data_IF_250998387076
#
_entry.id   IF_250998387076
#
_cell.length_a   1.000
_cell.length_b   1.000
_cell.length_c   1.000
_cell.angle_alpha   90.00
_cell.angle_beta   90.00
_cell.angle_gamma   90.00
#
_symmetry.space_group_name_H-M   'P 1'
#
loop_
_entity.id
_entity.type
_entity.pdbx_description
1 polymer ?
#
# COMPACT_ATOMS: atom_id res chain seq x y z
N UNK A 1 1.12 8.10 -36.59
CA UNK A 1 -0.12 7.57 -36.37
C UNK A 1 -0.63 7.24 -38.21
N UNK A 2 0.06 6.53 -38.46
CA UNK A 2 0.17 6.34 -40.01
C UNK A 2 -1.16 5.31 -40.50
N UNK A 3 -1.64 4.51 -39.58
CA UNK A 3 -2.63 3.85 -40.03
C UNK A 3 -3.47 4.26 -40.17
N UNK A 4 -3.92 5.77 -39.72
CA UNK A 4 -5.26 6.01 -39.91
C UNK A 4 -4.93 6.70 -40.92
N UNK A 5 -3.87 7.41 -41.66
CA UNK A 5 -3.73 7.81 -43.48
C UNK A 5 -4.65 6.99 -44.42
N UNK A 6 -4.57 5.35 -44.09
CA UNK A 6 -5.17 4.86 -45.33
C UNK A 6 -6.88 4.58 -44.93
N UNK A 7 -7.15 4.00 -44.06
CA UNK A 7 -8.48 3.82 -43.43
C UNK A 7 -9.09 5.07 -43.59
N UNK A 8 -10.02 5.41 -44.54
CA UNK A 8 -10.67 6.69 -44.94
C UNK A 8 -11.99 7.02 -44.35
N UNK A 9 -13.01 6.20 -43.84
CA UNK A 9 -14.17 6.35 -43.87
C UNK A 9 -14.56 6.15 -42.01
N UNK A 10 -13.68 5.53 -41.57
CA UNK A 10 -14.03 5.19 -40.22
C UNK A 10 -13.72 6.72 -39.43
N UNK A 11 -14.68 6.94 -38.71
CA UNK A 11 -14.91 8.35 -37.38
C UNK A 11 -14.43 7.86 -36.25
N UNK A 12 -13.41 7.87 -35.37
CA UNK A 12 -12.90 7.19 -34.20
C UNK A 12 -13.67 7.44 -33.03
N UNK A 13 -14.11 7.50 -31.81
CA UNK A 13 -14.60 8.54 -30.77
C UNK A 13 -13.64 8.71 -30.00
N UNK A 14 -12.49 7.95 -29.67
CA UNK A 14 -11.55 8.43 -28.88
C UNK A 14 -10.03 8.12 -29.26
N UNK A 15 -9.08 8.54 -29.15
CA UNK A 15 -7.68 7.74 -28.55
C UNK A 15 -7.63 7.99 -27.07
N UNK A 16 -6.30 7.21 -26.11
CA UNK A 16 -5.99 7.20 -24.86
C UNK A 16 -5.03 6.36 -25.22
N UNK A 17 -3.88 7.67 -24.33
CA UNK A 17 -2.72 6.52 -24.33
C UNK A 17 -2.03 7.33 -22.61
N UNK A 18 -1.46 5.85 -22.28
CA UNK A 18 -0.32 5.86 -21.27
C UNK A 18 1.37 5.98 -21.37
N UNK A 19 1.60 7.63 -21.58
CA UNK A 19 2.74 8.09 -22.65
C UNK A 19 4.04 7.70 -21.82
N UNK A 20 5.77 7.19 -22.13
CA UNK A 20 6.44 6.81 -21.57
C UNK A 20 6.92 8.20 -20.42
N UNK A 21 6.32 8.08 -18.82
CA UNK A 21 7.01 9.38 -18.28
C UNK A 21 8.36 10.10 -17.99
N UNK A 22 9.28 9.08 -18.21
CA UNK A 22 10.79 9.56 -18.40
C UNK A 22 11.63 9.86 -19.21
N UNK A 23 12.24 11.21 -19.33
CA UNK A 23 13.03 11.67 -20.49
C UNK A 23 14.50 10.71 -20.39
N UNK A 24 15.08 10.16 -19.48
CA UNK A 24 16.54 9.36 -18.93
C UNK A 24 16.04 8.29 -17.50
N UNK A 25 16.79 7.66 -17.73
CA UNK A 25 17.50 6.68 -16.58
C UNK A 25 17.40 7.46 -14.98
N UNK A 26 17.61 8.68 -14.97
CA UNK A 26 17.97 9.18 -13.48
C UNK A 26 16.53 9.56 -13.50
N UNK A 27 15.46 10.22 -14.28
CA UNK A 27 14.46 10.16 -13.45
C UNK A 27 13.59 8.93 -13.22
N UNK A 28 13.90 8.08 -14.08
CA UNK A 28 12.64 6.97 -14.12
C UNK A 28 13.57 5.61 -12.72
N UNK A 29 14.75 6.07 -12.02
CA UNK A 29 15.13 6.04 -11.07
C UNK A 29 14.55 6.49 -9.36
N UNK A 30 13.76 7.89 -10.13
CA UNK A 30 13.46 8.48 -8.72
C UNK A 30 14.62 9.85 -8.14
N UNK A 31 15.30 9.66 -8.30
CA UNK A 31 16.55 10.35 -7.68
C UNK A 31 16.54 11.55 -7.65
N UNK A 32 16.10 12.24 -8.57
CA UNK A 32 15.82 13.82 -8.78
C UNK A 32 14.97 14.46 -7.46
N UNK A 33 15.31 14.30 -6.22
CA UNK A 33 14.80 14.35 -4.75
C UNK A 33 15.12 15.59 -4.34
N UNK A 34 14.72 16.67 -3.93
CA UNK A 34 15.67 17.91 -3.17
C UNK A 34 15.72 17.34 -1.51
N UNK A 35 15.61 16.46 -1.01
CA UNK A 35 16.00 15.67 0.33
C UNK A 35 16.37 14.27 -0.33
N UNK A 36 17.55 13.94 -0.05
CA UNK A 36 17.69 12.40 0.26
C UNK A 36 16.96 11.47 0.56
N UNK A 37 16.95 11.94 2.26
CA UNK A 37 15.63 11.25 2.92
C UNK A 37 14.29 10.81 2.76
N UNK A 38 14.05 11.34 1.50
CA UNK A 38 12.87 11.09 1.18
C UNK A 38 12.48 9.61 0.82
N UNK A 39 11.10 9.20 1.61
CA UNK A 39 10.81 7.27 1.18
C UNK A 39 10.88 7.16 0.20
N UNK A 40 11.17 5.97 -0.44
CA UNK A 40 10.73 5.35 -1.53
C UNK A 40 9.68 5.17 -1.96
N UNK A 41 8.73 5.05 -3.43
CA UNK A 41 7.62 4.56 -3.71
C UNK A 41 7.38 3.09 -2.84
N UNK A 42 5.97 3.05 -2.50
CA UNK A 42 5.64 1.52 -2.25
C UNK A 42 5.42 0.80 -3.34
N UNK A 43 5.31 1.13 -4.00
CA UNK A 43 4.97 0.64 -5.66
C UNK A 43 6.81 -0.06 -6.54
N UNK A 44 6.81 -1.03 -7.10
CA UNK A 44 7.91 -1.37 -8.06
C UNK A 44 7.93 -0.82 -9.75
N UNK A 45 8.39 -0.46 -10.11
CA UNK A 45 8.43 -0.21 -11.65
C UNK A 45 9.31 -1.37 -12.86
N UNK A 46 8.20 -1.93 -13.01
CA UNK A 46 8.45 -3.27 -13.44
C UNK A 46 7.89 -2.97 -15.42
N UNK A 47 7.77 -1.80 -15.88
CA UNK A 47 7.81 -1.72 -16.84
C UNK A 47 8.70 -1.67 -18.54
N UNK A 48 8.81 -2.27 -19.50
CA UNK A 48 9.87 -2.22 -20.61
C UNK A 48 10.64 -1.18 -20.73
N UNK A 49 11.48 -0.25 -21.40
CA UNK A 49 12.55 0.72 -21.74
C UNK A 49 11.18 1.17 -22.82
N UNK A 50 10.74 1.25 -23.30
CA UNK A 50 10.14 1.52 -24.35
C UNK A 50 8.68 1.89 -23.97
N UNK A 51 8.24 1.40 -22.26
CA UNK A 51 6.71 1.89 -21.47
C UNK A 51 7.27 2.79 -20.95
N UNK A 52 8.44 2.86 -20.71
CA UNK A 52 8.84 3.58 -18.96
C UNK A 52 9.67 5.15 -19.26
N UNK A 53 10.89 4.93 -20.75
CA UNK A 53 11.21 6.53 -21.34
C UNK A 53 10.80 6.13 -22.76
N UNK A 54 10.93 7.61 -22.98
CA UNK A 54 10.94 8.19 -23.95
C UNK A 54 11.92 9.42 -24.53
N UNK A 55 12.23 9.66 -25.94
CA UNK A 55 13.04 11.02 -25.78
C UNK A 55 12.00 12.26 -25.84
N UNK A 56 12.84 13.15 -24.88
CA UNK A 56 12.10 14.30 -24.18
C UNK A 56 11.21 13.87 -23.31
N UNK A 57 10.96 12.46 -22.60
CA UNK A 57 9.46 11.97 -21.63
C UNK A 57 8.65 12.58 -22.20
N UNK A 58 7.18 11.98 -21.21
CA UNK A 58 5.92 12.73 -21.83
C UNK A 58 5.94 14.01 -22.12
N UNK A 59 6.64 15.05 -22.28
CA UNK A 59 6.52 16.00 -22.69
C UNK A 59 6.19 16.22 -23.72
N UNK A 60 7.30 15.94 -25.03
CA UNK A 60 8.09 15.84 -25.74
C UNK A 60 7.04 14.48 -26.64
N UNK A 61 6.63 13.50 -25.56
CA UNK A 61 5.87 12.12 -26.30
C UNK A 61 4.35 13.00 -26.58
N UNK A 62 3.62 13.64 -25.90
CA UNK A 62 2.71 14.24 -26.25
C UNK A 62 2.53 15.18 -26.95
N UNK A 63 3.63 16.08 -27.00
CA UNK A 63 3.66 16.91 -27.82
C UNK A 63 3.81 16.42 -29.91
N UNK A 64 4.01 15.23 -29.45
CA UNK A 64 4.11 14.55 -30.97
C UNK A 64 2.31 14.16 -31.15
N UNK A 65 2.09 13.51 -29.63
CA UNK A 65 0.60 13.34 -30.23
C UNK A 65 -0.38 14.84 -30.63
N UNK A 66 -0.02 15.76 -30.71
CA UNK A 66 -0.44 16.93 -30.52
C UNK A 66 -0.41 16.98 -32.09
N UNK A 67 0.76 17.26 -32.21
CA UNK A 67 1.19 17.22 -33.92
C UNK A 67 0.24 16.48 -34.85
N UNK A 68 0.25 15.13 -34.30
CA UNK A 68 -0.36 14.58 -34.51
C UNK A 68 -1.86 14.61 -34.89
N UNK A 69 -2.61 14.90 -33.89
CA UNK A 69 -3.59 15.07 -34.15
C UNK A 69 -3.82 17.05 -34.75
N UNK A 70 -2.92 17.21 -35.24
CA UNK A 70 -3.23 18.72 -36.29
C UNK A 70 -3.38 18.55 -37.67
N UNK A 71 -2.70 16.92 -37.98
CA UNK A 71 -2.97 16.24 -39.02
C UNK A 71 -4.25 16.07 -39.59
N UNK A 72 -4.83 14.82 -38.19
CA UNK A 72 -5.89 14.19 -38.31
C UNK A 72 -7.73 14.96 -37.94
N UNK A 73 -7.41 15.95 -36.74
CA UNK A 73 -8.33 16.77 -36.70
C UNK A 73 -9.79 16.07 -36.26
N UNK A 74 -10.66 16.21 -36.97
CA UNK A 74 -11.70 15.68 -37.00
C UNK A 74 -12.17 14.05 -37.40
N UNK A 75 -10.97 12.84 -37.99
CA UNK A 75 -10.59 11.83 -37.47
C UNK A 75 -11.04 11.12 -36.69
N UNK A 76 -10.64 11.58 -34.98
CA UNK A 76 -11.25 11.29 -33.53
C UNK A 76 -11.87 12.28 -33.37
N UNK A 77 -12.92 12.13 -32.33
CA UNK A 77 -14.16 13.18 -32.06
C UNK A 77 -13.36 13.54 -30.49
N UNK A 78 -12.66 12.98 -29.83
CA UNK A 78 -11.13 13.20 -28.40
C UNK A 78 -9.89 12.77 -28.55
N UNK A 79 -9.20 13.49 -28.73
CA UNK A 79 -7.53 12.86 -28.38
C UNK A 79 -7.53 12.75 -26.72
N UNK A 80 -6.57 12.18 -25.89
CA UNK A 80 -6.25 12.17 -24.10
C UNK A 80 -5.03 11.53 -24.01
N UNK A 81 -4.05 11.72 -23.35
CA UNK A 81 -3.30 10.86 -23.14
C UNK A 81 -3.19 11.32 -21.32
N UNK A 82 -2.71 10.05 -20.71
CA UNK A 82 -2.48 10.11 -18.76
C UNK A 82 -0.93 11.20 -18.91
N UNK A 83 -1.08 11.89 -17.90
CA UNK A 83 0.46 12.55 -17.40
C UNK A 83 0.65 12.06 -16.12
N UNK A 84 1.89 12.04 -16.16
CA UNK A 84 2.57 10.81 -14.80
C UNK A 84 3.16 12.01 -13.63
N UNK A 85 3.64 13.37 -14.29
CA UNK A 85 3.86 14.41 -13.85
C UNK A 85 3.12 15.72 -13.80
N UNK A 86 2.79 16.39 -12.52
CA UNK A 86 2.24 17.43 -12.63
C UNK A 86 2.78 18.51 -13.54
N UNK A 87 4.06 18.71 -13.36
CA UNK A 87 4.80 19.52 -14.09
C UNK A 87 4.24 19.83 -15.33
N UNK A 88 3.79 18.95 -16.35
CA UNK A 88 3.77 18.50 -17.74
C UNK A 88 2.18 19.07 -18.15
N UNK A 89 1.57 19.01 -17.09
CA UNK A 89 -0.18 20.11 -17.60
C UNK A 89 0.23 21.47 -18.07
N UNK A 90 0.87 22.07 -17.40
CA UNK A 90 0.91 23.45 -17.67
C UNK A 90 1.53 23.61 -19.64
N UNK A 91 2.77 23.37 -19.42
CA UNK A 91 2.86 23.37 -20.97
C UNK A 91 2.26 22.74 -22.27
N UNK A 92 1.82 21.59 -21.75
CA UNK A 92 0.93 20.90 -23.05
C UNK A 92 -0.54 21.48 -23.20
N UNK A 93 -0.92 22.39 -22.46
CA UNK A 93 -2.33 23.34 -22.13
C UNK A 93 -1.61 24.25 -23.00
N UNK A 94 -0.40 25.10 -22.68
CA UNK A 94 -0.21 26.31 -23.41
C UNK A 94 0.36 25.53 -24.89
N UNK A 95 0.31 24.89 -25.34
CA UNK A 95 0.69 23.97 -26.90
C UNK A 95 -0.81 24.17 -27.38
N UNK A 96 -1.53 23.35 -26.49
CA UNK A 96 -2.92 23.43 -27.24
C UNK A 96 -3.51 24.88 -27.74
N UNK A 97 -2.92 25.77 -27.01
CA UNK A 97 -3.75 27.38 -26.59
C UNK A 97 -2.89 28.28 -27.76
N UNK A 98 -1.33 27.83 -27.98
CA UNK A 98 -0.35 28.08 -28.98
C UNK A 98 -1.47 27.67 -30.55
N UNK A 99 -1.92 26.34 -30.30
CA UNK A 99 -2.06 25.84 -32.16
C UNK A 99 -3.62 26.07 -32.39
N UNK A 100 -4.33 26.88 -31.50
CA UNK A 100 -6.12 27.13 -31.48
C UNK A 100 -6.68 26.10 -31.50
N UNK A 101 -6.59 25.26 -30.80
CA UNK A 101 -7.11 23.67 -30.74
C UNK A 101 -8.70 24.34 -29.42
N UNK A 102 -9.66 24.03 -30.09
CA UNK A 102 -11.22 24.78 -29.60
C UNK A 102 -11.85 24.57 -28.23
N UNK A 103 -11.39 23.13 -28.03
CA UNK A 103 -11.77 22.23 -26.83
C UNK A 103 -10.66 21.65 -26.69
N UNK A 104 -10.40 21.97 -24.86
CA UNK A 104 -9.15 21.26 -23.90
C UNK A 104 -10.28 21.38 -22.98
N UNK A 105 -9.96 19.74 -22.33
CA UNK A 105 -10.09 19.63 -20.91
C UNK A 105 -9.21 19.09 -19.80
N UNK A 106 -9.57 18.62 -18.75
CA UNK A 106 -8.13 17.80 -18.19
C UNK A 106 -8.50 17.45 -16.48
N UNK A 107 -8.14 16.29 -16.07
CA UNK A 107 -8.47 15.89 -15.09
C UNK A 107 -7.08 15.74 -13.77
N UNK A 108 -8.01 14.93 -12.86
CA UNK A 108 -6.77 14.40 -11.74
C UNK A 108 -7.57 13.08 -11.40
N UNK A 109 -6.47 12.21 -11.50
CA UNK A 109 -6.76 10.70 -11.23
C UNK A 109 -6.22 10.74 -9.53
N UNK A 110 -6.93 10.28 -8.83
CA UNK A 110 -6.74 10.30 -7.46
C UNK A 110 -6.69 8.67 -6.72
N UNK A 111 -5.71 7.64 -7.14
CA UNK A 111 -5.96 6.20 -6.97
C UNK A 111 -4.77 6.48 -5.17
N UNK A 112 -5.66 6.40 -3.78
CA UNK A 112 -4.38 6.35 -2.65
C UNK A 112 -3.74 7.76 -2.58
N UNK A 113 -2.05 7.23 -2.37
CA UNK A 113 -0.79 7.93 -2.34
C UNK A 113 -0.53 8.57 -3.69
N UNK A 114 -0.59 8.19 -4.57
CA UNK A 114 -0.59 8.34 -6.38
C UNK A 114 -1.31 9.04 -7.03
N UNK A 115 -0.99 10.41 -7.36
CA UNK A 115 -1.66 10.84 -8.21
C UNK A 115 -0.97 11.20 -9.64
N UNK A 116 -2.27 11.25 -10.82
CA UNK A 116 -2.21 11.13 -12.09
C UNK A 116 -3.10 12.58 -12.62
N UNK A 117 -2.22 12.75 -13.87
CA UNK A 117 -3.53 13.76 -14.50
C UNK A 117 -3.51 12.84 -16.25
N UNK A 118 -5.11 13.73 -16.39
CA UNK A 118 -5.27 13.17 -17.81
C UNK A 118 -5.77 14.52 -18.61
N UNK A 119 -5.49 14.91 -19.99
CA UNK A 119 -5.21 16.35 -21.07
C UNK A 119 -6.36 15.26 -22.12
N UNK A 120 -7.37 16.16 -22.50
CA UNK A 120 -8.07 15.58 -23.98
C UNK A 120 -8.48 16.98 -24.44
N UNK A 121 -8.40 17.04 -25.68
CA UNK A 121 -8.69 17.62 -26.48
C UNK A 121 -9.52 17.26 -27.55
N UNK A 122 -10.30 17.87 -28.66
CA UNK A 122 -11.03 18.31 -29.55
C UNK A 122 -11.29 19.06 -30.66
N UNK A 123 -11.09 18.49 -32.34
CA UNK A 123 -11.33 19.52 -32.97
C UNK A 123 -13.32 19.69 -33.71
N UNK A 124 -14.16 19.38 -32.39
CA UNK A 124 -15.12 19.37 -32.58
C UNK A 124 -16.00 20.64 -31.90
N UNK A 125 -16.83 21.19 -32.41
CA UNK A 125 -17.84 22.31 -32.04
C UNK A 125 -19.12 21.91 -31.32
N UNK A 126 -19.51 20.69 -31.61
CA UNK A 126 -20.39 19.77 -30.84
C UNK A 126 -20.70 19.30 -29.56
N UNK A 127 -19.22 18.66 -29.36
CA UNK A 127 -18.75 18.20 -28.32
C UNK A 127 -18.79 18.92 -26.91
N UNK A 128 -19.69 17.81 -25.90
CA UNK A 128 -20.09 18.32 -24.61
C UNK A 128 -18.18 18.23 -23.68
N UNK A 129 -17.95 19.33 -23.21
CA UNK A 129 -16.70 19.63 -22.45
C UNK A 129 -16.09 19.23 -21.13
N UNK A 130 -16.51 18.20 -20.34
CA UNK A 130 -16.36 17.76 -19.14
C UNK A 130 -15.53 18.63 -17.94
N UNK A 131 -15.41 19.23 -17.47
CA UNK A 131 -15.39 20.43 -16.49
C UNK A 131 -13.87 19.87 -15.77
N UNK A 132 -13.42 20.63 -15.66
CA UNK A 132 -11.99 20.53 -14.48
C UNK A 132 -12.40 20.40 -13.35
N UNK A 133 -11.95 19.26 -12.29
CA UNK A 133 -11.75 19.20 -11.56
C UNK A 133 -12.08 21.22 -10.53
N UNK A 134 -12.72 21.21 -9.36
CA UNK A 134 -12.82 22.35 -8.65
C UNK A 134 -11.45 22.66 -7.78
N UNK A 135 -10.84 24.34 -7.83
CA UNK A 135 -9.92 24.65 -7.22
C UNK A 135 -10.39 23.92 -6.09
N UNK A 136 -11.66 24.32 -5.57
CA UNK A 136 -11.98 24.08 -4.32
C UNK A 136 -11.82 22.58 -4.05
N UNK A 137 -11.20 22.11 -3.88
CA UNK A 137 -11.11 20.26 -3.19
C UNK A 137 -12.46 21.06 -2.36
N UNK A 138 -13.46 20.34 -2.47
CA UNK A 138 -15.04 21.17 -1.71
C UNK A 138 -14.60 19.75 -0.13
N UNK A 139 -14.19 20.47 0.95
CA UNK A 139 -14.18 20.49 2.56
C UNK A 139 -14.98 18.90 2.67
N UNK A 140 -14.92 17.89 2.74
CA UNK A 140 -15.04 16.56 2.37
C UNK A 140 -16.28 16.33 3.01
N UNK A 141 -17.33 16.37 2.28
CA UNK A 141 -18.82 16.25 2.75
C UNK A 141 -18.52 14.83 3.41
N UNK A 142 -19.22 14.92 4.76
CA UNK A 142 -19.13 13.86 5.80
C UNK A 142 -19.01 12.63 5.32
N UNK A 143 -17.73 11.96 4.90
CA UNK A 143 -17.76 10.40 4.42
C UNK A 143 -18.83 9.53 5.05
N UNK A 144 -19.97 9.21 4.05
CA UNK A 144 -20.50 7.94 5.06
C UNK A 144 -19.59 6.64 5.16
N UNK A 145 -20.17 6.53 6.58
CA UNK A 145 -19.46 5.18 7.40
C UNK A 145 -19.18 3.97 6.13
N UNK A 146 -18.30 3.32 6.24
CA UNK A 146 -18.51 1.84 6.16
C UNK A 146 -19.55 0.78 6.92
N UNK A 147 -20.70 0.16 6.45
CA UNK A 147 -21.15 -0.30 6.98
C UNK A 147 -21.20 -1.85 6.81
N UNK A 148 -21.55 -3.02 7.65
CA UNK A 148 -21.32 -4.19 7.06
C UNK A 148 -22.67 -4.84 8.28
N UNK A 149 -23.83 -5.67 7.39
CA UNK A 149 -24.97 -6.29 8.82
C UNK A 149 -24.99 -7.38 8.64
N UNK A 150 -24.76 -7.74 10.09
CA UNK A 150 -24.84 -8.88 10.50
C UNK A 150 -26.58 -9.52 10.73
N UNK A 151 -27.20 -10.44 9.92
CA UNK A 151 -28.21 -11.28 9.81
C UNK A 151 -28.56 -11.70 11.04
N UNK A 152 -30.25 -11.55 11.65
CA UNK A 152 -30.98 -12.14 12.18
C UNK A 152 -30.31 -13.66 12.86
N UNK A 153 -29.97 -14.30 12.03
CA UNK A 153 -29.80 -15.84 11.78
C UNK A 153 -28.36 -16.52 12.75
N UNK A 154 -27.27 -15.01 11.81
CA UNK A 154 -26.06 -14.95 12.38
C UNK A 154 -25.66 -14.79 13.77
N UNK A 155 -26.96 -13.73 14.49
CA UNK A 155 -26.61 -13.17 15.72
C UNK A 155 -27.54 -14.64 16.60
N UNK A 156 -28.33 -15.34 16.14
CA UNK A 156 -28.59 -16.02 16.79
C UNK A 156 -27.53 -17.26 17.49
N UNK A 157 -27.18 -17.70 15.79
CA UNK A 157 -25.91 -18.63 16.29
C UNK A 157 -24.82 -17.88 17.12
N UNK A 158 -24.48 -16.37 17.07
CA UNK A 158 -23.30 -16.11 17.85
C UNK A 158 -23.79 -15.75 19.11
N UNK A 159 -25.07 -16.11 19.48
CA UNK A 159 -25.19 -16.05 20.91
C UNK A 159 -25.44 -17.50 22.04
N UNK A 160 -25.48 -18.55 20.85
CA UNK A 160 -25.26 -19.84 21.52
C UNK A 160 -23.96 -20.11 21.76
N UNK A 161 -22.91 -19.57 20.85
CA UNK A 161 -21.79 -19.38 21.26
C UNK A 161 -20.82 -18.52 22.14
N UNK A 162 -21.77 -17.45 22.30
CA UNK A 162 -21.39 -16.56 23.44
C UNK A 162 -21.96 -17.48 24.81
N UNK A 163 -22.64 -18.27 25.40
CA UNK A 163 -23.41 -19.15 26.03
C UNK A 163 -22.40 -19.82 26.41
N UNK A 164 -22.21 -20.45 25.25
CA UNK A 164 -20.91 -21.83 25.51
C UNK A 164 -19.63 -20.94 26.01
N UNK A 165 -19.40 -19.80 26.09
CA UNK A 165 -18.22 -19.14 26.15
C UNK A 165 -18.52 -18.50 27.97
N UNK A 166 -19.35 -18.79 28.15
CA UNK A 166 -20.12 -18.07 29.75
C UNK A 166 -20.47 -16.52 29.59
N UNK A 167 -20.79 -16.23 28.07
CA UNK A 167 -21.43 -14.76 28.55
C UNK A 167 -22.36 -14.36 28.29
N UNK A 168 -22.97 -13.43 29.55
CA UNK A 168 -24.76 -13.51 29.80
C UNK A 168 -24.99 -12.36 28.96
N UNK A 169 -25.24 -12.23 27.58
CA UNK A 169 -25.66 -11.19 26.99
C UNK A 169 -27.24 -11.56 26.37
N UNK A 170 -28.18 -10.34 27.37
CA UNK A 170 -29.28 -10.41 27.15
C UNK A 170 -30.08 -10.29 25.58
N UNK A 171 -29.29 -9.04 25.06
CA UNK A 171 -29.65 -8.09 23.78
C UNK A 171 -28.86 -8.69 22.66
N UNK A 172 -28.98 -8.65 21.07
CA UNK A 172 -28.49 -9.19 20.02
C UNK A 172 -27.48 -8.12 19.40
N UNK A 173 -27.54 -7.06 19.70
CA UNK A 173 -26.27 -5.67 19.61
C UNK A 173 -25.41 -6.17 20.62
N UNK A 174 -25.93 -6.45 21.76
CA UNK A 174 -24.57 -6.65 22.89
C UNK A 174 -23.78 -7.84 22.33
N UNK A 175 -24.02 -9.00 21.86
CA UNK A 175 -23.58 -10.29 21.46
C UNK A 175 -22.88 -9.98 20.52
N UNK A 176 -23.32 -9.36 19.51
CA UNK A 176 -22.45 -8.67 18.00
C UNK A 176 -20.96 -8.13 18.80
N UNK A 177 -21.18 -6.96 19.41
CA UNK A 177 -20.66 -6.14 20.04
C UNK A 177 -19.39 -7.04 21.00
N UNK A 178 -19.62 -7.75 21.63
CA UNK A 178 -18.94 -8.71 22.40
C UNK A 178 -17.94 -9.51 21.76
N UNK A 179 -18.62 -10.13 20.53
CA UNK A 179 -17.71 -10.96 19.73
C UNK A 179 -16.35 -9.74 18.34
N UNK A 180 -17.03 -8.61 18.42
CA UNK A 180 -16.48 -7.39 18.10
C UNK A 180 -14.93 -7.16 19.10
N UNK A 181 -15.48 -7.02 20.18
CA UNK A 181 -14.48 -7.04 21.20
C UNK A 181 -13.39 -7.81 21.13
N UNK A 182 -13.74 -9.05 21.28
CA UNK A 182 -12.92 -10.29 21.44
C UNK A 182 -12.39 -10.52 20.28
N UNK A 183 -12.49 -10.23 19.41
CA UNK A 183 -11.60 -9.95 17.74
C UNK A 183 -10.76 -8.58 17.77
N UNK A 184 -10.95 -7.80 18.64
CA UNK A 184 -10.62 -6.39 18.70
C UNK A 184 -8.81 -6.56 19.50
N UNK A 185 -9.35 -7.50 20.92
CA UNK A 185 -8.38 -7.93 21.87
C UNK A 185 -7.31 -9.27 21.19
N UNK A 186 -7.57 -9.76 20.48
CA UNK A 186 -7.09 -10.72 20.11
C UNK A 186 -5.99 -10.16 18.72
N UNK A 187 -6.38 -9.24 18.05
CA UNK A 187 -5.65 -8.38 16.86
C UNK A 187 -4.99 -7.07 18.06
N UNK A 188 -4.85 -6.91 19.31
CA UNK A 188 -4.15 -5.67 20.00
C UNK A 188 -4.84 -4.60 19.91
N UNK A 189 -5.61 -4.31 19.19
CA UNK A 189 -6.55 -3.18 19.29
C UNK A 189 -6.81 -2.42 19.97
N UNK A 190 -6.66 -1.34 20.50
CA UNK A 190 -7.32 -0.62 21.66
C UNK A 190 -8.57 -0.45 21.63
N UNK A 191 -9.42 -0.55 22.49
CA UNK A 191 -10.88 -0.55 22.29
C UNK A 191 -11.11 -0.01 23.64
N UNK A 192 -12.28 0.89 23.97
CA UNK A 192 -13.61 1.57 24.75
C UNK A 192 -14.63 1.80 24.40
N UNK A 193 -15.51 1.56 25.50
CA UNK A 193 -16.75 1.77 25.01
C UNK A 193 -16.88 3.28 25.65
N UNK A 194 -18.15 3.99 24.42
CA UNK A 194 -18.41 5.28 24.37
C UNK A 194 -19.81 5.08 25.00
N UNK A 195 -20.42 6.57 25.71
CA UNK A 195 -21.53 6.55 25.86
C UNK A 195 -22.45 6.70 24.68
N UNK A 196 -23.52 6.28 23.88
CA UNK A 196 -24.20 5.92 23.06
C UNK A 196 -25.66 6.28 23.06
N UNK A 197 -27.03 5.61 22.32
CA UNK A 197 -28.24 5.53 22.47
C UNK A 197 -28.89 4.44 22.91
N UNK A 198 -29.95 4.38 22.78
CA UNK A 198 -30.60 2.96 23.73
C UNK A 198 -30.40 2.05 23.32
N UNK A 199 -30.71 1.94 21.44
CA UNK A 199 -30.97 0.89 20.40
C UNK A 199 -29.36 0.80 19.71
N UNK A 200 -28.50 1.35 20.27
CA UNK A 200 -26.92 1.27 19.97
C UNK A 200 -26.06 0.91 21.17
N UNK A 201 -24.53 0.05 20.47
CA UNK A 201 -23.50 0.19 21.11
C UNK A 201 -22.16 0.35 20.61
N UNK A 202 -21.58 1.64 20.75
CA UNK A 202 -20.46 2.37 20.55
C UNK A 202 -18.84 1.77 21.05
N UNK A 203 -18.14 1.70 20.37
CA UNK A 203 -16.41 1.06 20.56
C UNK A 203 -15.75 2.27 20.19
N UNK A 204 -15.14 3.03 20.59
CA UNK A 204 -13.85 3.67 19.93
C UNK A 204 -12.66 2.80 20.07
N UNK A 205 -11.89 3.17 19.13
CA UNK A 205 -11.04 2.41 18.55
C UNK A 205 -9.23 2.91 18.51
N UNK A 206 -8.19 2.56 18.85
CA UNK A 206 -7.23 3.08 18.39
C UNK A 206 -6.21 2.18 17.88
N UNK A 207 -6.12 2.08 17.12
CA UNK A 207 -5.13 0.81 16.00
C UNK A 207 -3.38 1.51 16.02
N UNK A 208 -2.73 0.88 16.91
CA UNK A 208 -1.14 1.23 16.70
C UNK A 208 -0.42 0.82 15.91
N UNK A 209 -0.91 -0.25 15.60
CA UNK A 209 0.06 -0.99 14.65
C UNK A 209 -0.73 -1.66 13.65
N UNK A 210 -0.35 -2.24 12.34
CA UNK A 210 -1.46 -3.71 11.31
C UNK A 210 -1.15 -4.87 11.72
N UNK A 211 -2.28 -5.51 12.76
CA UNK A 211 -2.16 -6.96 13.08
C UNK A 211 -3.04 -7.39 12.72
N UNK A 212 -4.07 -7.12 11.67
CA UNK A 212 -4.90 -8.07 10.58
C UNK A 212 -4.33 -7.62 9.74
N UNK A 213 -3.82 -7.48 9.04
CA UNK A 213 -3.24 -7.95 7.44
C UNK A 213 -2.02 -8.86 7.56
N UNK A 214 -1.90 -9.80 6.68
CA UNK A 214 -1.04 -10.92 6.60
C UNK A 214 -1.51 -12.03 7.40
N UNK A 215 -2.18 -11.95 8.26
CA UNK A 215 -1.86 -13.05 9.12
C UNK A 215 -1.71 -14.13 9.16
N UNK A 216 -2.40 -15.09 7.42
CA UNK A 216 -2.23 -16.26 6.93
C UNK A 216 -0.56 -16.33 6.83
N UNK A 217 0.16 -15.47 5.94
CA UNK A 217 1.39 -15.44 6.08
C UNK A 217 2.03 -15.29 6.60
N UNK A 218 1.80 -14.09 8.02
CA UNK A 218 2.70 -14.70 9.34
C UNK A 218 2.57 -15.66 9.96
N UNK A 219 1.57 -16.42 9.98
CA UNK A 219 0.89 -17.86 10.44
C UNK A 219 1.82 -19.11 9.86
N UNK A 220 2.27 -18.89 8.71
CA UNK A 220 2.93 -19.78 7.70
C UNK A 220 4.25 -19.76 7.94
N UNK A 221 4.83 -18.33 7.79
CA UNK A 221 6.30 -18.26 8.25
C UNK A 221 6.34 -18.54 9.73
N UNK A 222 5.97 -17.91 11.04
CA UNK A 222 6.03 -18.84 12.17
C UNK A 222 5.99 -20.25 12.14
N UNK A 223 5.18 -20.80 11.37
CA UNK A 223 5.25 -22.71 11.54
C UNK A 223 6.68 -23.12 10.27
N UNK A 224 7.20 -22.50 9.55
CA UNK A 224 8.33 -22.57 9.16
C UNK A 224 9.21 -22.24 9.98
N UNK A 225 9.19 -21.49 10.65
CA UNK A 225 10.39 -20.85 11.65
C UNK A 225 10.59 -22.07 12.85
N UNK A 226 9.17 -22.47 13.15
CA UNK A 226 9.07 -23.20 14.55
C UNK A 226 9.97 -24.89 13.67
N UNK A 227 9.61 -24.83 12.28
CA UNK A 227 10.11 -25.73 11.95
C UNK A 227 11.92 -26.12 11.30
N UNK A 228 12.23 -24.61 11.25
CA UNK A 228 13.70 -24.38 10.82
C UNK A 228 14.03 -23.85 11.86
N UNK A 229 13.72 -24.10 13.36
CA UNK A 229 14.40 -24.18 14.41
C UNK A 229 15.50 -25.36 14.30
N UNK A 230 16.86 -25.24 15.24
CA UNK A 230 17.27 -26.28 15.23
C UNK A 230 16.70 -27.87 15.90
N UNK A 231 16.61 -28.51 15.84
CA UNK A 231 16.01 -30.07 16.71
C UNK A 231 17.49 -30.08 17.30
N UNK A 232 17.64 -30.16 18.50
CA UNK A 232 18.65 -30.70 19.46
C UNK A 232 19.29 -31.99 18.40
N UNK A 233 20.86 -31.71 18.87
CA UNK A 233 21.57 -32.59 18.19
C UNK A 233 21.49 -33.78 18.64
N UNK A 234 21.39 -35.32 18.17
CA UNK A 234 21.41 -36.65 18.45
C UNK A 234 22.30 -36.79 19.24
N UNK A 235 23.69 -36.35 19.66
CA UNK A 235 24.53 -36.06 20.95
C UNK A 235 24.01 -35.29 22.19
N UNK A 236 22.82 -34.47 21.98
CA UNK A 236 22.57 -33.92 23.27
C UNK A 236 21.34 -34.86 24.03
N UNK A 237 20.36 -35.63 22.67
CA UNK A 237 19.21 -36.20 23.53
C UNK A 237 19.81 -37.52 23.93
N UNK A 238 20.88 -37.96 23.24
CA UNK A 238 21.87 -39.51 24.00
C UNK A 238 22.82 -38.96 24.73
N UNK A 239 23.20 -37.76 25.16
CA UNK A 239 24.02 -37.79 26.61
C UNK A 239 22.84 -37.71 27.65
N UNK A 240 21.48 -37.13 27.52
CA UNK A 240 20.48 -37.22 28.37
C UNK A 240 19.53 -38.13 28.40
N UNK A 241 20.33 -39.51 27.48
CA UNK A 241 19.34 -40.76 28.38
C UNK A 241 20.63 -41.75 28.61
N UNK A 242 21.88 -41.57 28.30
CA UNK A 242 23.28 -41.72 28.85
C UNK A 242 23.48 -41.53 30.63
N UNK A 243 23.18 -40.21 31.05
CA UNK A 243 22.96 -39.77 32.13
C UNK A 243 21.83 -40.32 32.43
N UNK A 244 20.44 -40.96 32.21
CA UNK A 244 19.44 -42.11 33.24
C UNK A 244 19.90 -42.92 33.14
N UNK A 245 20.59 -43.93 32.22
CA UNK A 245 21.37 -45.26 32.35
C UNK A 245 22.52 -44.83 33.41
N UNK A 246 23.13 -44.35 33.75
CA UNK A 246 24.12 -44.56 34.83
C UNK A 246 23.92 -44.02 36.07
N UNK A 247 22.51 -44.38 36.63
CA UNK A 247 22.19 -43.86 38.09
C UNK A 247 21.27 -45.48 38.61
N UNK A 248 21.63 -46.39 37.34
CA UNK A 248 20.56 -47.67 37.88
C UNK A 248 21.20 -49.22 38.25
N UNK A 249 22.92 -48.93 38.99
CA UNK A 249 23.44 -50.23 38.94
C UNK A 249 23.85 -50.27 40.65
N UNK A 250 22.72 -50.66 41.08
CA UNK A 250 23.40 -51.31 42.69
C UNK A 250 22.12 -51.63 42.96
N UNK A 251 21.03 -52.89 43.25
CA UNK A 251 20.74 -53.90 44.14
C UNK A 251 20.66 -54.88 43.05
N UNK A 252 20.01 -56.46 43.89
CA UNK A 252 20.44 -57.45 42.96
C UNK A 252 19.32 -58.14 43.90
N UNK A 253 18.47 -59.56 43.81
CA UNK A 253 17.71 -59.77 43.14
C UNK A 253 16.88 -60.88 43.99
N UNK A 254 15.60 -60.98 43.91
CA UNK A 254 14.59 -62.60 44.16
C UNK A 254 13.10 -62.14 43.11
N UNK A 255 12.67 -63.18 42.28
CA UNK A 255 11.67 -63.75 42.11
C UNK A 255 10.31 -63.13 42.01
N UNK A 256 9.08 -63.40 41.14
CA UNK A 256 9.15 -64.39 39.96
C UNK A 256 7.45 -64.17 39.08
N UNK A 257 8.14 -64.47 37.86
CA UNK A 257 6.96 -64.99 36.61
C UNK A 257 5.74 -63.95 36.44
N UNK A 258 5.94 -63.51 35.05
CA UNK A 258 5.06 -63.73 34.04
C UNK A 258 3.32 -63.28 33.71
N UNK A 259 3.16 -62.29 33.22
CA UNK A 259 2.75 -62.55 31.95
C UNK A 259 2.56 -61.30 30.68
N UNK A 260 2.81 -61.88 29.64
CA UNK A 260 2.94 -60.83 28.14
C UNK A 260 2.05 -60.06 27.88
N UNK A 261 1.40 -59.06 27.08
CA UNK A 261 1.19 -59.14 26.20
C UNK A 261 1.23 -57.23 25.06
N UNK A 262 1.91 -57.34 23.65
CA UNK A 262 2.65 -56.21 23.95
C UNK A 262 1.36 -54.94 22.89
N UNK A 263 2.03 -53.66 22.51
CA UNK A 263 1.68 -52.60 22.41
C UNK A 263 2.48 -52.70 21.01
N UNK A 264 2.14 -52.54 19.73
CA UNK A 264 2.89 -52.14 18.70
C UNK A 264 2.47 -50.83 18.23
N UNK A 265 3.87 -50.05 17.83
CA UNK A 265 3.37 -48.34 16.76
C UNK A 265 3.80 -48.99 15.38
N UNK A 266 2.83 -47.95 14.59
CA UNK A 266 3.02 -47.78 12.63
C UNK A 266 1.77 -47.44 12.31
N UNK A 267 1.69 -46.00 11.57
CA UNK A 267 1.17 -46.44 10.58
C UNK A 267 2.01 -45.32 9.63
N UNK A 268 2.59 -45.75 8.70
CA UNK A 268 3.18 -44.75 7.72
C UNK A 268 2.26 -44.91 6.38
N UNK A 269 2.22 -43.83 5.78
CA UNK A 269 1.56 -43.92 4.43
C UNK A 269 3.07 -43.35 3.21
N UNK A 270 2.91 -44.22 2.25
CA UNK A 270 4.00 -43.98 1.24
C UNK A 270 3.08 -43.23 0.41
N UNK A 271 4.05 -42.07 -0.46
CA UNK A 271 3.63 -42.35 -1.70
C UNK A 271 4.86 -42.26 -3.13
N UNK A 272 4.85 -43.34 -3.38
CA UNK A 272 5.73 -43.18 -4.54
C UNK A 272 5.62 -42.49 -6.22
N UNK A 273 6.82 -42.37 -6.57
CA UNK A 273 6.45 -42.02 -8.31
C UNK A 273 6.46 -43.08 -9.24
N UNK A 274 6.12 -43.32 -10.32
CA UNK A 274 7.11 -43.55 -11.61
C UNK A 274 6.53 -43.20 -12.92
N UNK A 275 7.39 -43.09 -14.48
CA UNK A 275 7.39 -42.47 -15.31
C UNK A 275 6.67 -43.21 -16.89
N UNK A 276 6.53 -41.99 -17.40
CA UNK A 276 6.93 -42.58 -18.87
C UNK A 276 6.91 -41.42 -19.84
N UNK A 277 7.72 -41.00 -21.04
CA UNK A 277 8.48 -42.20 -21.63
C UNK A 277 9.52 -41.01 -22.85
N UNK A 278 10.15 -41.97 -23.70
CA UNK A 278 11.46 -41.72 -23.96
C UNK A 278 10.85 -41.39 -25.49
N UNK A 279 12.28 -40.76 -25.99
CA UNK A 279 12.58 -40.21 -27.62
C UNK A 279 12.74 -38.89 -27.80
N UNK A 280 13.60 -38.01 -28.46
CA UNK A 280 14.15 -38.45 -29.70
C UNK A 280 15.76 -37.38 -29.75
N UNK A 281 16.45 -37.68 -30.18
CA UNK A 281 18.26 -36.77 -30.26
C UNK A 281 18.13 -36.40 -31.52
N UNK A 282 18.71 -35.14 -32.14
CA UNK A 282 19.93 -34.75 -33.47
C UNK A 282 19.88 -33.13 -32.80
N UNK A 283 20.94 -32.14 -33.22
CA UNK A 283 22.14 -32.69 -33.51
C UNK A 283 22.65 -31.23 -33.12
N UNK A 284 24.35 -31.18 -32.91
CA UNK A 284 25.25 -30.65 -32.81
C UNK A 284 25.67 -28.75 -32.73
N UNK A 285 26.86 -28.63 -31.91
CA UNK A 285 27.62 -27.86 -32.72
C UNK A 285 27.68 -26.36 -31.45
N UNK A 286 28.84 -26.32 -30.12
CA UNK A 286 29.50 -25.10 -29.95
C UNK A 286 30.31 -24.69 -30.49
N UNK A 287 31.83 -23.89 -31.07
CA UNK A 287 32.19 -23.43 -29.46
C UNK A 287 32.11 -21.35 -29.89
N UNK A 288 32.32 -20.22 -29.31
CA UNK A 288 33.29 -20.13 -28.19
C UNK A 288 32.95 -19.42 -27.06
N UNK A 289 33.90 -19.17 -26.26
CA UNK A 289 33.69 -18.38 -24.82
C UNK A 289 35.53 -18.09 -24.45
N UNK A 290 36.17 -17.04 -24.57
CA UNK A 290 37.37 -16.39 -24.10
C UNK A 290 36.92 -15.23 -23.30
N UNK A 291 37.09 -14.27 -22.42
CA UNK A 291 38.35 -14.99 -21.31
C UNK A 291 38.49 -14.18 -19.78
N UNK A 292 39.00 -14.72 -19.17
CA UNK A 292 39.32 -13.97 -17.42
C UNK A 292 40.14 -12.97 -17.60
N UNK A 293 39.93 -12.69 -16.09
CA UNK A 293 40.35 -12.21 -15.33
C UNK A 293 41.76 -10.50 -15.52
N UNK A 294 42.45 -9.94 -14.92
CA UNK A 294 41.96 -9.10 -13.49
C UNK A 294 43.00 -8.04 -13.17
N UNK A 295 42.68 -7.26 -11.99
CA UNK A 295 43.66 -6.76 -11.60
C UNK A 295 43.08 -5.07 -10.91
N UNK A 296 43.88 -4.99 -9.95
CA UNK A 296 43.62 -3.39 -9.36
C UNK A 296 44.71 -2.59 -9.78
N UNK A 297 44.58 -0.98 -9.95
CA UNK A 297 45.91 -0.43 -9.37
C UNK A 297 45.81 0.72 -8.93
N UNK A 298 46.01 1.34 -7.61
CA UNK A 298 45.68 2.67 -6.90
C UNK A 298 46.52 3.99 -7.56
N UNK A 299 46.35 5.28 -7.18
CA UNK A 299 47.37 6.34 -7.42
C UNK A 299 46.66 7.40 -6.45
N UNK A 300 47.55 8.28 -5.74
CA UNK A 300 47.15 9.14 -4.95
C UNK A 300 46.96 11.03 -5.56
N UNK A 301 46.84 11.45 -4.73
CA UNK A 301 46.55 13.06 -5.11
C UNK A 301 48.21 13.67 -5.58
N UNK A 302 48.21 14.84 -5.96
CA UNK A 302 49.28 15.93 -5.45
C UNK A 302 48.56 17.45 -6.11
N UNK A 303 48.05 18.19 -6.00
CA UNK A 303 48.00 19.93 -5.84
C UNK A 303 49.39 20.55 -6.79
N UNK A 304 48.94 21.60 -7.41
CA UNK A 304 49.71 22.51 -7.43
C UNK A 304 48.86 24.03 -7.28
N UNK A 305 49.87 25.07 -7.32
CA UNK A 305 48.86 26.37 -6.84
C UNK A 305 49.32 27.66 -8.07
N UNK A 306 48.63 28.45 -7.89
CA UNK A 306 48.51 30.13 -8.41
C UNK A 306 49.85 30.28 -8.81
N UNK A 307 49.45 31.55 -9.80
CA UNK A 307 50.14 33.09 -9.97
C UNK A 307 48.82 34.00 -10.48
N UNK A 308 49.57 35.40 -10.04
CA UNK A 308 48.68 36.54 -9.68
C UNK A 308 48.67 37.89 -10.97
N UNK A 309 47.66 38.55 -11.50
CA UNK A 309 47.95 39.82 -11.65
C UNK A 309 46.76 40.51 -12.18
N UNK A 310 46.57 41.66 -12.32
CA UNK A 310 46.21 42.91 -10.93
C UNK A 310 45.39 43.97 -12.14
N UNK A 311 45.08 45.20 -11.36
CA UNK A 311 44.19 46.28 -12.00
C UNK A 311 42.78 46.20 -12.33
N UNK A 312 41.98 46.41 -11.63
CA UNK A 312 41.68 47.69 -10.69
C UNK A 312 40.53 48.57 -10.59
N UNK A 313 40.03 48.97 -8.99
CA UNK A 313 39.16 50.41 -8.82
C UNK A 313 37.92 50.03 -9.10
N UNK A 314 36.66 50.34 -8.87
CA UNK A 314 36.34 50.94 -7.34
C UNK A 314 34.74 51.29 -7.32
N UNK A 315 34.27 51.28 -6.27
CA UNK A 315 34.70 51.05 -4.87
C UNK A 315 33.19 50.86 -4.10
N UNK A 316 32.36 51.63 -3.26
CA UNK A 316 31.19 51.57 -2.60
C UNK A 316 29.98 52.29 -2.59
N UNK A 317 29.14 52.35 -1.94
CA UNK A 317 28.35 52.31 -0.27
C UNK A 317 27.44 51.86 0.37
N UNK A 318 28.09 51.70 1.71
CA UNK A 318 26.18 51.43 2.30
C UNK A 318 25.68 52.63 3.30
N UNK A 319 24.42 52.35 4.04
CA UNK A 319 23.90 52.72 5.17
C UNK A 319 22.33 52.36 5.20
N UNK A 320 21.89 51.83 6.39
CA UNK A 320 22.00 52.17 7.99
C UNK A 320 20.39 52.50 8.20
N UNK A 321 20.19 52.15 9.15
CA UNK A 321 18.17 52.83 9.73
C UNK A 321 19.00 54.17 10.47
N UNK A 322 17.33 54.18 10.89
CA UNK A 322 17.18 54.18 12.73
C UNK A 322 15.63 54.53 12.73
N UNK A 323 15.24 53.91 14.01
CA UNK A 323 14.48 53.29 14.94
C UNK A 323 13.73 54.79 15.09
N UNK A 324 12.20 54.71 15.72
CA UNK A 324 11.13 55.40 16.65
C UNK A 324 9.75 54.72 16.46
N UNK A 325 9.57 54.54 17.69
CA UNK A 325 8.22 54.55 18.54
C UNK A 325 6.94 54.95 18.48
N UNK A 326 6.07 54.86 18.12
CA UNK A 326 4.66 55.14 19.13
C UNK A 326 3.09 54.05 19.02
N UNK A 327 2.77 54.55 20.54
CA UNK A 327 1.50 53.08 20.35
C UNK A 327 0.21 53.42 20.50
N UNK A 328 -0.92 52.15 19.77
CA UNK A 328 -1.95 52.07 20.02
C UNK A 328 -2.51 50.94 20.24
N UNK A 329 -4.12 50.50 20.82
CA UNK A 329 -4.75 49.91 20.50
C UNK A 329 -4.75 48.32 20.42
N UNK A 330 -4.51 47.62 21.48
CA UNK A 330 -4.37 46.15 21.82
C UNK A 330 -6.09 45.79 22.14
N UNK A 331 -6.64 44.87 21.52
CA UNK A 331 -8.17 44.27 21.41
C UNK A 331 -7.96 42.93 20.28
N UNK A 332 -6.97 41.68 20.55
CA UNK A 332 -7.23 40.61 20.29
C UNK A 332 -8.22 39.49 21.08
N UNK A 333 -9.19 38.81 20.48
CA UNK A 333 -10.14 37.99 20.91
C UNK A 333 -9.30 37.01 21.20
N UNK A 334 -9.42 36.15 22.68
CA UNK A 334 -8.65 34.69 22.64
C UNK A 334 -9.62 33.73 21.70
N UNK A 335 -8.94 32.85 21.24
CA UNK A 335 -9.12 31.72 20.28
C UNK A 335 -8.71 30.44 21.46
N UNK A 336 -9.45 29.75 22.92
CA UNK A 336 -9.42 28.81 23.53
C UNK A 336 -8.48 27.83 22.71
N UNK A 337 -7.52 27.12 23.45
CA UNK A 337 -6.69 26.11 22.89
C UNK A 337 -7.25 25.36 23.85
N UNK A 338 -7.25 24.07 22.37
CA UNK A 338 -7.51 22.70 22.77
C UNK A 338 -6.48 22.23 22.95
N UNK A 339 -6.23 21.16 24.23
CA UNK A 339 -5.02 20.64 24.90
C UNK A 339 -5.19 19.71 24.09
N UNK A 340 -3.56 20.10 24.11
CA UNK A 340 -1.98 18.81 23.16
C UNK A 340 -2.21 17.73 24.28
N UNK A 341 -2.97 16.39 23.72
CA UNK A 341 -2.98 15.32 24.40
C UNK A 341 -1.62 14.98 24.04
N UNK A 342 -0.94 14.05 24.44
CA UNK A 342 0.16 13.33 24.33
C UNK A 342 0.20 12.60 22.72
N UNK A 343 1.06 12.55 21.59
CA UNK A 343 0.59 12.36 20.40
C UNK A 343 1.58 10.77 20.53
N UNK A 344 0.78 9.90 21.37
CA UNK A 344 1.19 8.72 20.85
C UNK A 344 1.17 8.16 19.68
N UNK A 345 1.69 7.13 18.89
CA UNK A 345 2.26 6.98 17.21
C UNK A 345 0.84 6.08 16.93
N UNK A 346 -0.12 6.57 16.28
CA UNK A 346 -1.10 5.31 15.92
C UNK A 346 -1.31 5.95 14.26
N UNK A 347 -1.98 4.58 13.81
CA UNK A 347 -2.20 4.33 12.39
C UNK A 347 -3.61 5.17 12.14
N UNK A 348 -4.32 5.08 12.91
CA UNK A 348 -5.80 5.72 12.74
C UNK A 348 -6.55 5.46 14.44
N UNK A 349 -7.71 5.93 14.18
CA UNK A 349 -8.96 6.24 15.44
C UNK A 349 -10.38 5.94 14.38
N UNK A 350 -11.26 4.99 14.65
CA UNK A 350 -12.40 5.17 13.94
C UNK A 350 -13.54 4.72 15.71
N UNK A 351 -15.09 4.77 15.40
CA UNK A 351 -15.81 4.59 16.36
C UNK A 351 -16.89 3.35 15.67
N UNK A 352 -17.03 2.41 15.92
CA UNK A 352 -17.53 1.85 15.45
C UNK A 352 -19.16 1.53 16.63
N UNK A 353 -19.96 2.17 15.76
CA UNK A 353 -21.88 2.08 16.61
C UNK A 353 -22.33 0.53 15.90
N UNK A 354 -22.48 -0.34 16.86
CA UNK A 354 -23.55 -1.34 16.24
C UNK A 354 -24.89 -1.07 16.65
N UNK A 355 -25.57 -0.87 15.92
CA UNK A 355 -27.08 -0.24 16.04
C UNK A 355 -28.20 -1.54 15.91
N UNK A 356 -29.19 -1.84 16.45
CA UNK A 356 -30.11 -2.26 15.84
C UNK A 356 -31.50 -1.84 14.40
N UNK A 357 -31.47 -3.11 13.24
CA UNK A 357 -31.77 -2.78 12.52
C UNK A 357 -32.82 -3.38 11.61
N UNK A 358 -34.13 -3.79 12.50
CA UNK A 358 -35.17 -4.78 12.36
C UNK A 358 -34.84 -5.71 13.49
N UNK A 359 -34.62 -6.84 12.89
CA UNK A 359 -34.34 -8.22 13.56
C UNK A 359 -32.60 -8.21 13.20
N UNK A 360 -32.07 -7.25 12.52
CA UNK A 360 -30.62 -7.21 12.09
C UNK A 360 -30.11 -6.23 12.85
N UNK A 361 -28.07 -6.86 12.92
CA UNK A 361 -27.10 -5.78 13.50
C UNK A 361 -26.60 -5.11 12.37
N UNK A 362 -26.43 -3.82 12.40
CA UNK A 362 -25.82 -2.90 11.79
C UNK A 362 -24.76 -2.35 11.85
N UNK A 363 -23.82 -2.98 11.61
CA UNK A 363 -22.18 -2.27 12.30
C UNK A 363 -21.71 -1.37 11.15
N UNK A 364 -21.49 -0.01 11.97
CA UNK A 364 -21.49 1.52 11.19
C UNK A 364 -19.75 1.54 11.36
N UNK A 365 -18.90 1.77 10.49
CA UNK A 365 -17.40 2.28 11.21
C UNK A 365 -16.95 3.72 10.57
N UNK A 366 -16.84 4.47 11.74
CA UNK A 366 -16.97 5.94 11.10
C UNK A 366 -15.48 6.31 11.87
N UNK A 367 -15.01 7.10 10.41
CA UNK A 367 -13.25 7.66 10.75
C UNK A 367 -13.12 8.89 11.38
N UNK A 368 -12.64 8.24 12.20
CA UNK A 368 -12.56 9.67 13.20
C UNK A 368 -10.72 10.51 12.96
N UNK A 369 -9.92 9.80 12.53
CA UNK A 369 -7.76 10.27 12.67
C UNK A 369 -7.45 8.78 11.92
N UNK A 370 -6.38 9.35 10.93
CA UNK A 370 -5.28 8.96 10.72
C UNK A 370 -4.66 9.37 9.40
N UNK A 371 -3.89 8.33 9.31
CA UNK A 371 -2.51 8.26 8.35
C UNK A 371 -3.34 7.77 6.92
N UNK A 372 -4.21 6.69 6.66
CA UNK A 372 -4.85 5.98 5.62
C UNK A 372 -6.09 5.13 6.38
N UNK A 373 -7.27 5.71 5.02
CA UNK A 373 -8.63 5.28 5.40
C UNK A 373 -8.67 3.87 5.25
N UNK A 374 -7.64 3.36 3.84
CA UNK A 374 -7.74 1.94 3.68
C UNK A 374 -7.58 0.92 4.77
N UNK A 375 -6.54 0.98 5.48
CA UNK A 375 -6.50 0.80 6.79
C UNK A 375 -7.91 0.58 8.05
N UNK A 376 -9.01 1.40 7.94
CA UNK A 376 -10.01 0.96 8.36
C UNK A 376 -11.06 -0.02 7.70
N UNK A 377 -11.24 0.50 6.12
CA UNK A 377 -11.70 -0.77 5.26
C UNK A 377 -11.12 -2.18 4.98
N UNK A 378 -9.89 -2.61 5.27
CA UNK A 378 -9.09 -3.33 6.08
C UNK A 378 -9.68 -4.15 7.34
N UNK A 379 -9.44 -3.23 8.08
CA UNK A 379 -10.12 -3.94 9.57
C UNK A 379 -11.58 -4.56 9.28
N UNK A 380 -12.18 -3.63 8.97
CA UNK A 380 -13.65 -3.54 8.20
C UNK A 380 -14.21 -4.74 7.70
N UNK A 381 -13.79 -5.51 6.53
CA UNK A 381 -13.34 -6.58 6.22
C UNK A 381 -13.19 -7.93 6.97
N UNK A 382 -11.77 -7.38 7.87
CA UNK A 382 -11.72 -8.40 8.62
C UNK A 382 -12.64 -9.05 9.34
N UNK A 383 -12.95 -7.88 10.44
CA UNK A 383 -13.85 -7.82 11.49
C UNK A 383 -14.79 -8.61 10.53
N UNK A 384 -16.19 -8.17 9.92
CA UNK A 384 -17.41 -8.74 8.98
C UNK A 384 -16.96 -10.42 8.55
N UNK A 385 -15.35 -10.71 7.84
CA UNK A 385 -15.19 -11.90 7.73
C UNK A 385 -14.65 -13.05 9.20
N UNK A 386 -14.57 -12.42 10.31
CA UNK A 386 -14.08 -13.24 11.23
C UNK A 386 -15.37 -13.78 11.62
N UNK A 387 -16.25 -12.61 11.96
CA UNK A 387 -17.61 -12.67 12.80
C UNK A 387 -18.46 -14.13 11.79
N UNK A 388 -18.45 -13.79 10.63
CA UNK A 388 -18.90 -14.84 9.81
C UNK A 388 -18.50 -16.13 9.97
N UNK A 389 -16.57 -16.14 9.85
CA UNK A 389 -16.14 -17.71 10.26
C UNK A 389 -16.78 -18.11 11.43
N UNK A 390 -16.87 -17.26 12.53
CA UNK A 390 -17.12 -17.92 14.02
C UNK A 390 -18.92 -18.41 13.62
N UNK A 391 -19.22 -18.49 12.93
CA UNK A 391 -20.48 -18.92 12.92
C UNK A 391 -20.40 -20.19 11.90
N UNK A 392 -19.79 -19.98 10.67
CA UNK A 392 -19.39 -21.45 10.06
C UNK A 392 -18.59 -22.62 10.27
N UNK A 393 -18.16 -22.46 11.87
CA UNK A 393 -17.00 -23.20 12.29
C UNK A 393 -17.50 -23.75 13.51
#
# INVERSE_FOLDING_TARGET
MDALKEESEIIYDFCMCNPPFFANQLEAKGVNSRNPRRPPPSSVNTGGITEIMAEGGELEFVKRIIHDSLQLKKRLRWYSCMLGKKCSLAPLKEELRIQGVPKVTHTEFCQGRTMRWALAWSFYDDVQVPSPPSKRRKLEKPRKPITFIVLASTIKELSIKASAMGWDAVEGIAVVTKWIEKILTDLKVQHKYVPCGEDEVSLFLTAIENSWVHLRRKKRERVRQLRELPRASEDILQAMEEEKSSQKDSDNPECEQNKTENFEMGSVILDEDVSSAKNDRQRENSPTKEGNNEELMDEEDIEAKQEETLVGEDSSDAKEEPDASEDAGNLTMEKGQSPKGTSGHFLFKCLINVKKEGDDALAEMHWVEGQNRDLMNQLCTYLRNQIFRLVAS
#
